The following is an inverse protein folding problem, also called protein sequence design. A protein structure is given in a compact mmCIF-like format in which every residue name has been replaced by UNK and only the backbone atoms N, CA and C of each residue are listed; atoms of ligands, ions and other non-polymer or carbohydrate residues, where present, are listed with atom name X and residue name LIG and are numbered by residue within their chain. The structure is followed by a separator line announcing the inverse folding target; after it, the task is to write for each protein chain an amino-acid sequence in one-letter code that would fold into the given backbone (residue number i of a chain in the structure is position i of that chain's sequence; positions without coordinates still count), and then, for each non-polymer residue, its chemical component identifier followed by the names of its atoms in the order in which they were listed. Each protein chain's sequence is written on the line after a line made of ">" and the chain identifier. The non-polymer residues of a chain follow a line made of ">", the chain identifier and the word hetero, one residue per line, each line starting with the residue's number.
data_IF_647433674095
#
_entry.id   IF_647433674095
#
_cell.length_a   1.000
_cell.length_b   1.000
_cell.length_c   1.000
_cell.angle_alpha   90.00
_cell.angle_beta   90.00
_cell.angle_gamma   90.00
#
_symmetry.space_group_name_H-M   'P 1'
#
loop_
_entity.id
_entity.type
_entity.pdbx_description
1 polymer ?
#
# COMPACT_ATOMS: atom_id res chain seq x y z
N UNK A 1 5.90 -8.65 12.14
CA UNK A 1 4.22 -9.52 11.28
C UNK A 1 3.37 -9.14 12.93
N UNK A 2 2.36 -8.53 12.47
CA UNK A 2 1.10 -8.70 13.60
C UNK A 2 -0.03 -9.46 13.12
N UNK A 3 -0.21 -10.35 13.62
CA UNK A 3 -1.53 -11.27 13.06
C UNK A 3 -2.47 -10.36 13.70
N UNK A 4 -3.32 -10.13 11.98
CA UNK A 4 -5.10 -9.59 12.16
C UNK A 4 -6.01 -10.38 11.99
N UNK A 5 -7.29 -10.40 12.77
CA UNK A 5 -8.58 -11.55 13.07
C UNK A 5 -8.71 -11.26 11.52
N UNK A 6 -9.88 -12.01 10.76
CA UNK A 6 -10.34 -11.38 9.87
C UNK A 6 -11.65 -10.18 10.06
N UNK A 7 -11.06 -9.63 9.26
CA UNK A 7 -11.85 -8.01 8.82
C UNK A 7 -10.99 -7.19 7.76
N UNK A 8 -12.12 -6.02 7.43
CA UNK A 8 -11.62 -4.78 6.68
C UNK A 8 -10.14 -4.52 7.41
N UNK A 9 -9.26 -4.11 6.66
CA UNK A 9 -8.09 -2.83 7.27
C UNK A 9 -7.97 -1.90 6.48
N UNK A 10 -7.89 -0.48 7.37
CA UNK A 10 -7.28 0.24 6.37
C UNK A 10 -6.42 0.75 6.89
N UNK A 11 -5.28 1.48 6.15
CA UNK A 11 -3.82 1.94 6.09
C UNK A 11 -3.98 3.11 5.72
N UNK A 12 -3.42 4.40 6.43
CA UNK A 12 -3.80 5.63 6.19
C UNK A 12 -1.72 5.72 5.48
N UNK A 13 -2.21 5.79 4.01
CA UNK A 13 -0.38 6.19 4.05
C UNK A 13 -0.32 8.19 3.06
N UNK A 14 0.70 8.36 4.61
CA UNK A 14 1.40 9.54 4.27
C UNK A 14 1.96 10.19 3.35
N UNK A 15 1.67 10.90 1.66
CA UNK A 15 2.38 11.32 1.05
C UNK A 15 2.63 12.33 0.81
N UNK A 16 2.50 12.97 1.98
CA UNK A 16 2.93 14.78 1.96
C UNK A 16 4.33 14.93 1.56
N UNK A 17 5.38 13.83 2.13
CA UNK A 17 6.88 14.20 1.69
C UNK A 17 7.36 13.46 0.18
N UNK A 18 6.80 12.68 -0.33
CA UNK A 18 6.64 12.29 -1.47
C UNK A 18 6.68 13.13 -2.99
N UNK A 19 7.63 13.22 -3.39
CA UNK A 19 7.81 13.76 -4.72
C UNK A 19 6.56 13.54 -5.74
N UNK A 20 5.60 14.42 -6.76
CA UNK A 20 4.69 13.70 -7.73
C UNK A 20 5.60 13.47 -7.99
N UNK A 21 4.99 11.89 -8.52
CA UNK A 21 5.45 10.91 -9.69
C UNK A 21 4.68 9.41 -9.12
N UNK A 22 5.11 7.95 -10.38
CA UNK A 22 4.37 6.93 -10.20
C UNK A 22 5.45 5.91 -8.77
N UNK A 23 4.84 5.70 -7.97
CA UNK A 23 5.03 4.92 -6.83
C UNK A 23 4.77 3.12 -6.70
N UNK A 24 5.06 1.90 -7.25
CA UNK A 24 5.00 1.25 -6.77
C UNK A 24 5.24 0.57 -5.30
N UNK A 25 3.71 -0.27 -5.29
CA UNK A 25 3.90 -1.21 -4.03
C UNK A 25 3.28 -2.58 -3.89
N UNK A 26 3.39 -3.46 -2.38
CA UNK A 26 3.47 -4.71 -3.36
C UNK A 26 2.80 -4.91 -1.95
N UNK A 27 1.36 -5.62 -1.98
CA UNK A 27 0.70 -6.65 -1.41
C UNK A 27 0.85 -7.63 -1.35
N UNK A 28 1.85 -7.99 -0.28
CA UNK A 28 1.97 -9.71 -0.05
C UNK A 28 0.56 -10.52 1.01
N UNK A 29 0.12 -11.77 0.32
CA UNK A 29 -0.41 -12.18 1.72
C UNK A 29 0.03 -13.71 1.51
N UNK A 30 -0.04 -14.97 2.16
CA UNK A 30 0.24 -16.22 2.44
C UNK A 30 0.47 -16.80 0.75
N UNK A 31 -0.40 -16.97 0.36
CA UNK A 31 -0.22 -17.67 -1.36
C UNK A 31 -0.42 -16.45 -2.40
N UNK A 32 -0.61 -15.10 -2.23
CA UNK A 32 -1.23 -14.07 -2.91
C UNK A 32 -0.35 -12.84 -2.75
N UNK A 33 0.18 -12.61 -3.76
CA UNK A 33 1.08 -11.31 -4.02
C UNK A 33 0.47 -10.32 -5.09
N UNK A 34 -0.08 -9.32 -5.19
CA UNK A 34 -0.70 -8.08 -6.06
C UNK A 34 0.74 -7.07 -5.80
N UNK A 35 0.93 -6.82 -7.17
CA UNK A 35 1.85 -5.19 -7.22
C UNK A 35 0.80 -4.32 -8.06
N UNK A 36 0.71 -2.87 -7.38
CA UNK A 36 0.32 -2.04 -7.83
C UNK A 36 0.97 -0.51 -7.89
N UNK A 37 0.45 0.19 -8.69
CA UNK A 37 0.76 1.39 -8.63
C UNK A 37 0.04 2.95 -8.36
N UNK A 38 0.57 3.50 -7.41
CA UNK A 38 0.40 4.72 -7.00
C UNK A 38 0.86 6.08 -7.84
N UNK A 39 -0.38 7.04 -8.16
CA UNK A 39 0.53 8.20 -8.51
C UNK A 39 0.01 9.45 -7.81
N UNK A 40 1.31 10.03 -7.41
CA UNK A 40 1.16 11.18 -6.44
C UNK A 40 1.22 12.34 -7.36
N UNK A 41 0.22 13.44 -7.43
CA UNK A 41 0.76 14.57 -8.08
C UNK A 41 0.03 15.75 -6.90
N UNK A 42 0.82 16.74 -7.19
CA UNK A 42 0.99 18.06 -6.37
C UNK A 42 0.48 19.06 -7.08
#
# INVERSE_FOLDING_TARGET
>A
NEEKQTGNYEVQFDASNLSSGVYLYKITMHDFTKTMKMMVVK
#
